data_IF_329732704360
#
_entry.id   IF_329732704360
#
_cell.length_a   1.000
_cell.length_b   1.000
_cell.length_c   1.000
_cell.angle_alpha   90.00
_cell.angle_beta   90.00
_cell.angle_gamma   90.00
#
_symmetry.space_group_name_H-M   'P 1'
#
loop_
_entity.id
_entity.type
_entity.pdbx_description
1 polymer ?
#
# COMPACT_ATOMS: atom_id res chain seq x y z
N UNK A 1 5.83 -2.65 -30.19
CA UNK A 1 7.45 -1.83 -31.07
C UNK A 1 7.12 -0.79 -31.72
N UNK A 2 7.42 0.35 -31.87
CA UNK A 2 7.15 1.82 -32.30
C UNK A 2 9.10 2.04 -32.96
N UNK A 3 8.64 2.28 -34.19
CA UNK A 3 10.12 2.25 -34.44
C UNK A 3 10.09 3.02 -35.91
N UNK A 4 11.19 3.78 -36.54
CA UNK A 4 11.34 5.00 -37.90
C UNK A 4 11.63 3.76 -38.98
N UNK A 5 12.17 2.86 -38.51
CA UNK A 5 12.59 1.66 -39.74
C UNK A 5 11.43 1.12 -40.77
N UNK A 6 11.65 0.90 -41.84
CA UNK A 6 10.91 -0.40 -42.30
C UNK A 6 9.82 -1.10 -41.84
N UNK A 7 8.25 -1.16 -41.68
CA UNK A 7 7.59 -2.20 -41.31
C UNK A 7 8.15 -3.56 -41.45
N UNK A 8 8.57 -4.03 -42.27
CA UNK A 8 9.08 -5.24 -42.74
C UNK A 8 10.23 -5.76 -41.59
N UNK A 9 11.12 -4.87 -41.68
CA UNK A 9 12.41 -4.75 -40.80
C UNK A 9 11.71 -4.79 -39.37
N UNK A 10 10.91 -3.87 -38.73
CA UNK A 10 10.52 -3.77 -37.08
C UNK A 10 9.69 -5.37 -37.12
N UNK A 11 8.95 -5.84 -37.85
CA UNK A 11 8.23 -6.75 -38.05
C UNK A 11 9.47 -8.38 -37.20
N UNK A 12 10.01 -8.29 -38.44
CA UNK A 12 11.12 -9.16 -38.08
C UNK A 12 11.93 -9.42 -37.01
N UNK A 13 12.54 -8.51 -36.71
CA UNK A 13 12.98 -8.43 -34.96
C UNK A 13 11.93 -8.49 -34.26
N UNK A 14 11.02 -7.46 -34.09
CA UNK A 14 9.72 -8.12 -33.20
C UNK A 14 9.23 -9.62 -33.30
N UNK A 15 9.51 -9.87 -34.23
CA UNK A 15 8.92 -11.57 -34.01
C UNK A 15 9.79 -12.40 -33.82
N UNK A 16 11.44 -12.13 -33.79
CA UNK A 16 12.71 -12.72 -32.88
C UNK A 16 12.49 -12.32 -31.54
N UNK A 17 12.00 -11.40 -31.27
CA UNK A 17 11.80 -11.01 -30.13
C UNK A 17 10.62 -11.52 -29.11
N UNK A 18 9.72 -12.24 -29.69
CA UNK A 18 8.59 -12.62 -29.33
C UNK A 18 6.95 -11.95 -28.89
N UNK A 19 7.27 -10.38 -29.75
CA UNK A 19 6.34 -9.48 -29.32
C UNK A 19 5.03 -9.77 -30.21
N UNK A 20 3.84 -10.29 -29.40
CA UNK A 20 2.62 -10.31 -29.93
C UNK A 20 2.28 -9.53 -31.69
N UNK A 21 1.32 -9.95 -32.79
CA UNK A 21 1.04 -9.41 -33.58
C UNK A 21 2.11 -8.94 -34.39
N UNK A 22 3.22 -9.37 -34.34
CA UNK A 22 4.80 -8.75 -35.01
C UNK A 22 4.56 -9.14 -36.44
N UNK A 23 3.95 -10.49 -36.58
CA UNK A 23 3.75 -11.16 -38.11
C UNK A 23 2.74 -9.99 -38.83
N UNK A 24 2.00 -9.01 -38.05
CA UNK A 24 1.28 -7.78 -39.01
C UNK A 24 1.73 -6.30 -38.64
N UNK A 25 2.62 -6.08 -39.49
CA UNK A 25 3.52 -4.37 -38.86
C UNK A 25 2.38 -3.54 -39.58
N UNK A 26 2.09 -2.40 -39.31
CA UNK A 26 1.86 -1.05 -39.74
C UNK A 26 2.82 -0.32 -40.14
N UNK A 27 2.63 0.03 -41.28
CA UNK A 27 3.29 1.45 -41.48
C UNK A 27 2.57 2.89 -40.90
N UNK A 28 2.78 3.49 -39.97
CA UNK A 28 2.90 4.69 -39.53
C UNK A 28 2.34 5.81 -40.65
N UNK A 29 2.64 5.32 -41.94
CA UNK A 29 2.13 6.41 -43.04
C UNK A 29 0.57 6.79 -43.39
N UNK A 30 -0.16 5.68 -42.58
CA UNK A 30 -1.61 5.03 -43.29
C UNK A 30 -1.94 5.37 -41.75
N UNK A 31 -1.94 5.61 -40.68
CA UNK A 31 -2.21 6.00 -39.04
C UNK A 31 -3.50 7.10 -39.95
N UNK A 32 -4.39 6.99 -38.83
CA UNK A 32 -5.26 8.31 -39.21
C UNK A 32 -4.57 9.17 -37.90
N UNK A 33 -5.18 10.48 -38.39
CA UNK A 33 -4.47 11.97 -37.20
C UNK A 33 -5.11 11.96 -36.16
N UNK A 34 -6.67 11.59 -36.08
CA UNK A 34 -7.65 11.54 -35.22
C UNK A 34 -7.14 10.72 -33.80
N UNK A 35 -7.07 11.07 -32.88
CA UNK A 35 -6.41 10.85 -31.56
C UNK A 35 -7.67 9.50 -31.44
N UNK A 36 -8.86 9.59 -31.43
CA UNK A 36 -10.06 8.10 -30.84
C UNK A 36 -9.54 6.97 -32.14
N UNK A 37 -9.23 7.24 -33.04
CA UNK A 37 -9.18 6.36 -34.52
C UNK A 37 -8.24 6.15 -34.20
N UNK A 38 -6.84 6.45 -33.65
CA UNK A 38 -5.14 6.20 -33.72
C UNK A 38 -5.37 5.21 -32.58
N UNK A 39 -6.19 5.72 -31.32
CA UNK A 39 -6.21 4.63 -30.10
C UNK A 39 -6.72 3.40 -30.58
N UNK A 40 -8.14 3.49 -31.18
CA UNK A 40 -8.19 2.20 -31.84
C UNK A 40 -7.25 0.92 -32.74
N UNK A 41 -6.31 1.34 -33.39
CA UNK A 41 -5.49 0.91 -34.24
C UNK A 41 -4.61 0.44 -33.49
N UNK A 42 -3.81 1.22 -32.50
CA UNK A 42 -2.95 0.95 -31.32
C UNK A 42 -3.40 0.30 -30.42
N UNK A 43 -4.78 -0.43 -29.74
CA UNK A 43 -5.42 -1.19 -29.03
C UNK A 43 -4.98 -2.51 -29.79
N UNK A 44 -5.28 -2.71 -31.28
CA UNK A 44 -5.05 -3.95 -32.49
C UNK A 44 -3.92 -4.02 -32.83
N UNK A 45 -2.84 -3.48 -32.70
CA UNK A 45 -1.76 -3.95 -33.37
C UNK A 45 -0.57 -3.23 -32.50
N UNK A 46 0.45 -4.40 -32.17
CA UNK A 46 1.60 -3.90 -31.39
C UNK A 46 2.67 -3.72 -32.24
N UNK A 47 2.94 -3.59 -33.61
CA UNK A 47 4.14 -3.26 -34.14
C UNK A 47 3.82 -2.27 -34.92
N UNK A 48 4.62 -1.05 -34.93
CA UNK A 48 4.71 -0.53 -36.02
C UNK A 48 5.99 0.66 -36.98
N UNK A 49 5.89 0.63 -38.01
CA UNK A 49 7.16 1.24 -38.80
C UNK A 49 7.03 2.62 -39.40
N UNK A 50 8.27 2.78 -40.03
CA UNK A 50 7.91 4.47 -40.17
C UNK A 50 7.55 5.50 -39.36
N UNK A 51 7.41 5.31 -38.27
CA UNK A 51 7.09 6.28 -37.52
C UNK A 51 7.84 7.57 -37.12
N UNK A 52 7.54 8.71 -37.39
CA UNK A 52 7.90 10.21 -37.13
C UNK A 52 7.82 10.42 -36.14
N UNK A 53 9.10 11.24 -35.49
CA UNK A 53 8.72 11.74 -33.86
C UNK A 53 7.61 12.41 -33.58
N UNK A 54 6.74 12.87 -34.04
CA UNK A 54 5.67 13.72 -33.73
C UNK A 54 4.75 12.43 -33.51
N UNK A 55 4.45 11.39 -34.42
CA UNK A 55 3.48 10.41 -34.48
C UNK A 55 4.37 9.38 -32.88
N UNK A 56 5.17 9.34 -33.13
CA UNK A 56 5.70 8.40 -31.77
C UNK A 56 4.49 9.20 -30.04
N UNK A 57 4.76 10.58 -29.94
CA UNK A 57 3.73 11.63 -29.28
C UNK A 57 2.52 11.35 -29.58
N UNK A 58 2.01 11.63 -30.57
CA UNK A 58 0.55 11.33 -30.70
C UNK A 58 -0.03 9.80 -29.88
N UNK A 59 0.89 8.19 -30.25
CA UNK A 59 0.92 7.31 -29.59
C UNK A 59 0.42 6.92 -28.98
N UNK A 60 1.82 8.08 -27.86
CA UNK A 60 1.36 8.01 -26.37
C UNK A 60 0.71 8.72 -25.53
N UNK A 61 -0.18 9.91 -26.32
CA UNK A 61 -1.42 10.70 -25.64
C UNK A 61 -2.12 9.79 -26.90
N UNK A 62 -2.96 9.31 -27.32
CA UNK A 62 -4.00 7.96 -28.22
C UNK A 62 -3.88 6.61 -26.72
N UNK A 63 -2.99 6.28 -26.53
CA UNK A 63 -2.82 4.96 -25.13
C UNK A 63 -3.49 5.81 -23.77
N UNK A 64 -2.83 7.04 -23.67
CA UNK A 64 -3.48 7.58 -22.38
C UNK A 64 -4.59 7.81 -22.21
N UNK A 65 -5.53 8.16 -23.49
CA UNK A 65 -6.54 8.90 -23.65
C UNK A 65 -7.54 7.17 -23.19
N UNK A 66 -6.94 6.46 -23.39
CA UNK A 66 -7.76 5.02 -23.16
C UNK A 66 -7.47 4.51 -21.39
N UNK A 67 -7.08 5.03 -20.60
CA UNK A 67 -6.77 4.98 -19.60
C UNK A 67 -5.47 4.20 -19.09
N UNK A 68 -4.68 3.97 -20.53
CA UNK A 68 -3.40 2.90 -19.83
C UNK A 68 -2.51 3.77 -19.62
N UNK A 69 -1.43 3.48 -18.71
CA UNK A 69 -0.32 3.78 -18.13
C UNK A 69 0.64 3.56 -18.85
N UNK A 70 1.35 4.43 -19.35
CA UNK A 70 2.30 4.47 -20.76
C UNK A 70 3.62 4.81 -20.01
N UNK A 71 4.39 3.79 -20.50
CA UNK A 71 6.16 3.81 -20.32
C UNK A 71 6.48 3.52 -21.67
N UNK A 72 7.58 4.29 -22.02
CA UNK A 72 7.90 4.70 -23.34
C UNK A 72 9.67 4.60 -23.29
N UNK A 73 10.26 4.05 -23.53
CA UNK A 73 11.68 3.51 -24.24
C UNK A 73 12.23 4.45 -25.65
N UNK A 74 13.31 5.03 -25.50
CA UNK A 74 14.19 5.86 -26.27
C UNK A 74 15.79 5.94 -26.34
N UNK A 75 16.41 6.35 -27.12
CA UNK A 75 17.91 6.63 -27.13
C UNK A 75 17.82 7.71 -27.58
N UNK A 76 17.82 8.29 -28.58
CA UNK A 76 17.35 9.55 -29.21
C UNK A 76 17.00 10.71 -29.02
N UNK A 77 17.47 11.76 -29.96
CA UNK A 77 17.31 13.37 -29.66
C UNK A 77 15.46 13.30 -29.87
N UNK A 78 15.38 12.31 -31.10
CA UNK A 78 13.55 12.27 -31.83
C UNK A 78 12.91 11.78 -30.19
N UNK A 79 13.19 11.07 -29.67
CA UNK A 79 12.31 10.44 -28.83
C UNK A 79 12.12 11.31 -27.56
N UNK A 80 12.77 12.15 -27.53
CA UNK A 80 12.77 13.17 -26.13
C UNK A 80 11.10 13.95 -25.68
N UNK A 81 10.94 14.19 -26.70
CA UNK A 81 9.33 14.29 -26.46
C UNK A 81 8.57 13.81 -25.30
N UNK A 82 7.93 12.28 -26.95
CA UNK A 82 7.47 11.46 -26.11
C UNK A 82 8.02 10.12 -25.10
N UNK A 83 9.45 10.58 -24.38
CA UNK A 83 9.43 10.53 -23.66
C UNK A 83 9.08 11.25 -22.55
N UNK A 84 9.17 12.49 -22.43
CA UNK A 84 8.50 13.77 -21.74
C UNK A 84 6.80 12.93 -21.43
N UNK A 85 6.62 13.26 -22.22
CA UNK A 85 5.03 13.16 -22.09
C UNK A 85 5.00 11.55 -21.48
N UNK A 86 5.16 10.81 -22.05
CA UNK A 86 4.70 9.27 -21.28
C UNK A 86 4.83 9.52 -19.79
N UNK A 87 3.44 8.50 -18.99
CA UNK A 87 4.10 9.04 -17.62
C UNK A 87 5.48 8.41 -17.09
N UNK A 88 5.98 7.47 -17.46
CA UNK A 88 7.26 6.76 -17.41
C UNK A 88 7.92 6.71 -18.89
N UNK A 89 9.24 7.94 -18.59
CA UNK A 89 10.32 7.68 -19.70
C UNK A 89 11.09 7.27 -19.37
N UNK A 90 12.17 6.25 -20.29
CA UNK A 90 12.96 6.06 -19.74
C UNK A 90 14.32 5.86 -21.38
N UNK A 91 15.37 5.73 -20.38
CA UNK A 91 16.20 6.13 -21.58
C UNK A 91 17.38 5.21 -21.44
N UNK A 92 17.80 4.83 -22.39
CA UNK A 92 19.51 4.27 -22.97
C UNK A 92 19.97 4.51 -21.92
N UNK A 93 21.23 4.13 -21.66
CA UNK A 93 22.70 4.55 -20.97
C UNK A 93 23.56 5.08 -22.02
N UNK A 94 23.27 4.50 -23.40
CA UNK A 94 24.07 4.56 -24.75
C UNK A 94 23.20 5.69 -25.39
N UNK A 95 22.17 5.94 -25.03
CA UNK A 95 21.58 7.04 -25.66
C UNK A 95 21.92 8.62 -25.71
N UNK A 96 21.59 9.45 -26.23
CA UNK A 96 21.53 10.84 -26.40
C UNK A 96 21.55 11.52 -25.02
N UNK A 97 22.46 12.57 -24.35
CA UNK A 97 22.45 13.71 -23.67
C UNK A 97 20.74 14.10 -23.21
N UNK A 98 20.45 14.64 -24.46
CA UNK A 98 19.01 15.11 -24.03
C UNK A 98 17.95 14.31 -23.37
N UNK A 99 17.72 12.62 -24.09
CA UNK A 99 16.77 11.65 -23.67
C UNK A 99 17.20 11.39 -22.63
N UNK A 100 18.44 11.23 -21.87
CA UNK A 100 18.87 10.39 -20.41
C UNK A 100 18.16 12.26 -19.91
N UNK A 101 18.55 13.18 -19.44
CA UNK A 101 18.25 14.64 -19.09
C UNK A 101 16.39 14.43 -18.32
N UNK A 102 15.87 13.91 -20.14
CA UNK A 102 14.34 14.10 -19.78
C UNK A 102 13.73 12.76 -19.05
N UNK A 103 14.26 11.56 -19.40
CA UNK A 103 14.06 10.78 -18.76
C UNK A 103 13.89 10.30 -17.24
N UNK A 104 12.80 9.78 -16.85
CA UNK A 104 13.00 9.11 -15.12
C UNK A 104 13.29 8.13 -15.02
N UNK A 105 14.01 6.89 -15.43
CA UNK A 105 14.95 6.20 -15.33
C UNK A 105 16.03 5.97 -16.79
N UNK A 106 17.05 5.25 -16.56
CA UNK A 106 18.26 5.64 -17.04
C UNK A 106 18.32 4.18 -16.99
N UNK A 107 18.79 3.24 -18.06
CA UNK A 107 19.61 2.06 -18.19
C UNK A 107 21.19 1.95 -18.59
N UNK A 108 21.86 2.13 -17.39
CA UNK A 108 23.30 2.51 -17.61
C UNK A 108 23.77 1.40 -18.37
N UNK A 109 22.95 0.10 -18.45
CA UNK A 109 24.27 -1.14 -19.14
C UNK A 109 23.12 -1.34 -20.14
N UNK A 110 22.43 -0.56 -20.52
CA UNK A 110 21.54 -0.86 -22.03
C UNK A 110 21.15 -2.30 -22.09
N UNK A 111 20.45 -2.78 -20.64
CA UNK A 111 20.05 -4.27 -21.04
C UNK A 111 18.88 -4.01 -20.19
N UNK A 112 17.83 -4.37 -21.11
CA UNK A 112 16.29 -4.38 -20.72
C UNK A 112 15.84 -5.71 -20.19
N UNK A 113 16.35 -6.29 -20.03
CA UNK A 113 16.84 -7.56 -19.01
C UNK A 113 15.96 -7.86 -17.53
N UNK A 114 16.73 -6.60 -16.85
CA UNK A 114 15.98 -5.57 -15.88
C UNK A 114 14.80 -5.19 -15.31
N UNK A 115 14.11 -4.59 -16.87
CA UNK A 115 13.17 -3.72 -16.66
C UNK A 115 11.63 -4.61 -16.34
N UNK A 116 11.87 -6.26 -16.33
CA UNK A 116 10.53 -6.84 -15.02
C UNK A 116 10.65 -6.66 -14.20
N UNK A 117 12.19 -6.70 -13.09
CA UNK A 117 12.46 -6.60 -12.30
C UNK A 117 11.64 -5.12 -11.48
N UNK A 118 12.56 -4.23 -11.98
CA UNK A 118 12.02 -2.56 -11.81
C UNK A 118 10.18 -2.78 -12.06
N UNK A 119 9.77 -3.12 -12.88
CA UNK A 119 8.27 -3.23 -12.98
C UNK A 119 7.55 -3.58 -11.47
N UNK A 120 8.41 -5.06 -11.05
CA UNK A 120 7.59 -5.41 -9.89
C UNK A 120 8.35 -4.90 -8.92
N UNK A 121 9.52 -4.24 -8.72
CA UNK A 121 9.82 -3.76 -7.45
C UNK A 121 8.36 -2.32 -7.27
N UNK A 122 8.41 -1.68 -8.22
CA UNK A 122 7.36 -0.74 -8.43
C UNK A 122 5.62 -1.40 -7.60
N UNK A 123 5.47 -2.03 -8.68
CA UNK A 123 4.42 -3.62 -7.92
C UNK A 123 4.70 -3.61 -6.03
N UNK A 124 5.36 -4.07 -5.92
CA UNK A 124 5.49 -4.11 -4.33
C UNK A 124 5.66 -2.69 -3.34
N UNK A 125 6.11 -1.39 -3.87
CA UNK A 125 6.31 -0.56 -2.98
C UNK A 125 4.40 -0.12 -2.78
N UNK A 126 3.74 -0.08 -4.59
CA UNK A 126 2.36 0.60 -4.33
C UNK A 126 1.56 -0.50 -3.22
N UNK A 127 1.82 -2.32 -3.64
CA UNK A 127 1.19 -2.94 -2.63
C UNK A 127 1.10 -2.75 -1.27
N UNK A 128 2.25 -2.81 -1.03
CA UNK A 128 2.46 -2.21 1.02
C UNK A 128 2.35 -1.25 1.38
N UNK A 129 2.31 0.33 0.86
CA UNK A 129 1.87 1.26 1.03
C UNK A 129 0.57 1.18 1.27
N UNK A 130 -0.29 0.45 0.71
CA UNK A 130 -2.00 0.25 1.34
C UNK A 130 -1.99 -0.33 2.79
N UNK A 131 -1.24 -1.54 2.84
CA UNK A 131 -1.11 -2.20 4.08
C UNK A 131 -0.68 -0.97 5.41
N UNK A 132 0.55 -0.24 5.46
CA UNK A 132 1.12 0.50 6.18
C UNK A 132 0.14 1.97 6.24
N UNK A 133 -0.65 2.23 4.88
CA UNK A 133 -1.58 3.26 5.56
C UNK A 133 -3.02 2.89 5.88
N UNK A 134 -3.49 1.48 6.38
CA UNK A 134 -4.58 1.28 7.17
C UNK A 134 -4.13 0.79 7.98
N UNK A 135 -2.80 1.10 8.49
CA UNK A 135 -1.95 0.53 10.32
C UNK A 135 -2.02 2.30 10.34
N UNK A 136 -2.01 3.26 10.08
CA UNK A 136 -1.64 4.59 10.44
C UNK A 136 -3.41 5.09 10.17
N UNK A 137 -3.59 5.19 9.54
CA UNK A 137 -5.10 5.50 9.22
C UNK A 137 -6.35 5.01 10.56
N UNK A 138 -6.26 3.57 10.85
CA UNK A 138 -6.96 3.20 11.76
C UNK A 138 -6.58 3.95 12.92
N UNK A 139 -5.57 4.32 13.03
CA UNK A 139 -4.91 5.21 14.48
C UNK A 139 -5.31 6.26 14.71
N UNK A 140 -5.45 7.06 13.07
CA UNK A 140 -5.91 8.62 13.54
C UNK A 140 -7.24 8.59 13.95
N UNK A 141 -8.29 7.37 13.00
CA UNK A 141 -9.78 6.90 13.28
C UNK A 141 -10.04 6.87 14.92
N UNK A 142 -9.14 5.80 15.22
CA UNK A 142 -9.57 5.84 17.04
C UNK A 142 -9.18 6.47 17.68
N UNK A 143 -7.91 7.59 17.53
CA UNK A 143 -7.67 8.14 18.34
C UNK A 143 -8.50 9.76 17.98
N UNK A 144 -9.46 10.15 16.93
CA UNK A 144 -10.29 10.73 16.85
C UNK A 144 -11.56 10.54 17.45
N UNK A 145 -11.71 9.21 17.22
CA UNK A 145 -13.22 8.85 17.78
C UNK A 145 -13.26 9.03 19.39
N UNK A 146 -11.75 8.54 19.86
CA UNK A 146 -11.74 8.87 21.26
C UNK A 146 -11.36 9.97 22.00
N UNK A 147 -11.10 11.01 21.27
CA UNK A 147 -11.12 12.74 21.08
C UNK A 147 -12.79 13.24 21.46
N UNK A 148 -13.67 13.04 20.31
CA UNK A 148 -14.73 12.76 20.17
C UNK A 148 -15.73 12.92 21.40
N UNK A 149 -15.63 11.84 21.65
CA UNK A 149 -15.84 10.96 22.84
C UNK A 149 -15.68 11.05 24.40
N UNK A 150 -14.58 11.86 24.72
CA UNK A 150 -13.92 12.41 25.33
C UNK A 150 -14.80 13.87 25.95
N UNK A 151 -14.27 14.27 24.67
CA UNK A 151 -14.64 15.81 24.45
C UNK A 151 -16.23 16.23 25.14
N UNK A 152 -16.99 15.05 24.25
CA UNK A 152 -18.57 15.33 24.31
C UNK A 152 -18.72 14.83 26.21
N UNK A 153 -18.41 13.49 26.31
CA UNK A 153 -18.50 13.07 27.77
C UNK A 153 -17.81 13.52 29.16
N UNK A 154 -16.68 14.60 28.91
CA UNK A 154 -16.25 15.34 29.77
C UNK A 154 -15.38 14.56 30.68
N UNK A 155 -14.75 13.01 30.24
CA UNK A 155 -14.28 12.44 31.43
C UNK A 155 -12.68 12.82 30.82
N UNK A 156 -11.89 12.34 31.71
CA UNK A 156 -10.51 12.22 31.68
C UNK A 156 -10.09 11.48 30.62
N UNK A 157 -9.48 11.63 29.90
CA UNK A 157 -8.65 11.44 28.65
C UNK A 157 -7.82 10.00 29.17
N UNK A 158 -8.42 9.09 28.06
CA UNK A 158 -7.51 7.32 28.68
C UNK A 158 -6.22 7.38 28.61
N UNK A 159 -5.59 7.89 28.06
CA UNK A 159 -4.04 7.73 27.39
C UNK A 159 -3.18 8.98 27.75
N UNK A 160 -1.70 8.73 28.26
CA UNK A 160 -1.09 9.97 28.40
C UNK A 160 -0.01 9.61 27.30
N UNK A 161 0.61 10.10 26.57
CA UNK A 161 1.45 10.50 25.49
C UNK A 161 2.35 9.20 25.27
N UNK A 162 2.83 9.11 26.45
CA UNK A 162 4.10 7.77 26.65
C UNK A 162 3.11 6.32 26.41
N UNK A 163 1.48 6.26 26.49
CA UNK A 163 1.14 4.77 26.31
C UNK A 163 1.15 5.13 24.62
N UNK A 164 0.30 6.35 23.93
CA UNK A 164 0.91 6.18 22.52
C UNK A 164 1.97 5.71 22.34
N UNK A 165 3.09 6.05 22.51
CA UNK A 165 4.28 5.77 22.14
C UNK A 165 4.78 4.30 22.12
N UNK A 166 4.13 3.30 23.24
CA UNK A 166 4.59 2.06 23.13
C UNK A 166 3.63 1.35 22.45
N UNK A 167 2.29 1.72 22.36
CA UNK A 167 1.18 1.14 21.05
C UNK A 167 1.51 1.31 20.02
N UNK A 168 2.14 3.03 19.51
CA UNK A 168 2.36 2.76 18.17
C UNK A 168 3.69 2.21 17.79
N UNK A 169 4.84 2.20 18.87
CA UNK A 169 5.76 1.61 18.08
C UNK A 169 6.09 -0.04 17.83
N UNK A 170 4.77 -0.58 19.14
CA UNK A 170 4.68 -2.15 18.74
C UNK A 170 3.52 -2.18 17.66
N UNK A 171 2.98 -1.66 17.51
CA UNK A 171 1.49 -1.83 16.28
C UNK A 171 1.56 -1.40 15.35
N UNK A 172 2.50 0.13 14.74
CA UNK A 172 2.57 0.52 13.83
C UNK A 172 3.96 0.45 13.22
N UNK A 173 4.61 0.93 14.03
CA UNK A 173 6.28 1.67 13.72
C UNK A 173 7.07 -0.06 13.04
N UNK A 174 7.16 -0.81 14.02
CA UNK A 174 7.90 -1.61 13.82
C UNK A 174 7.19 -2.89 12.82
N UNK A 175 6.26 -2.79 13.04
CA UNK A 175 5.12 -3.87 11.97
C UNK A 175 5.58 -2.99 10.58
N UNK A 176 5.29 -1.77 10.41
CA UNK A 176 5.05 -1.05 8.96
C UNK A 176 6.25 -0.86 8.55
N UNK A 177 7.28 -1.36 9.27
CA UNK A 177 8.73 -1.03 8.36
C UNK A 177 8.63 -2.09 8.07
N UNK A 178 8.41 -3.28 8.53
CA UNK A 178 8.69 -4.73 7.92
C UNK A 178 7.48 -5.13 6.75
N UNK A 179 6.67 -4.85 6.79
CA UNK A 179 5.26 -4.49 6.28
C UNK A 179 5.77 -3.84 4.64
N UNK A 180 6.32 -2.89 4.84
CA UNK A 180 6.83 -1.96 3.48
C UNK A 180 7.62 -2.81 3.15
N UNK A 181 8.75 -3.67 3.40
CA UNK A 181 9.44 -4.14 2.86
C UNK A 181 9.45 -5.64 2.16
N UNK A 182 8.21 -6.24 2.53
CA UNK A 182 7.29 -7.64 2.09
C UNK A 182 7.12 -7.71 0.98
N UNK A 183 7.62 -9.12 0.29
CA UNK A 183 7.61 -9.01 -1.08
C UNK A 183 5.85 -9.12 -1.29
N UNK A 184 5.37 -8.47 -2.44
CA UNK A 184 3.99 -7.66 -2.78
C UNK A 184 3.81 -8.04 -4.74
N UNK A 185 3.98 -8.46 -5.05
CA UNK A 185 3.87 -8.22 -6.68
C UNK A 185 2.34 -8.20 -7.42
N UNK A 186 1.48 -7.80 -6.63
CA UNK A 186 0.16 -7.59 -6.78
C UNK A 186 0.00 -6.66 -7.67
N UNK A 187 -0.57 -6.67 -8.45
CA UNK A 187 -1.10 -5.31 -9.78
C UNK A 187 -1.53 -4.25 -8.88
N UNK A 188 -1.36 -2.85 -9.26
CA UNK A 188 -1.83 -1.59 -8.44
C UNK A 188 -3.42 -1.33 -9.32
N UNK A 189 -3.91 -1.21 -8.30
CA UNK A 189 -5.63 -0.97 -8.70
C UNK A 189 -6.00 0.27 -7.93
N UNK A 190 -6.76 1.13 -8.56
CA UNK A 190 -7.58 2.19 -8.70
C UNK A 190 -7.97 2.74 -6.65
N UNK A 191 -8.26 3.63 -6.90
CA UNK A 191 -9.17 3.81 -5.83
C UNK A 191 -8.58 4.00 -4.42
N UNK A 192 -6.98 3.46 -3.89
CA UNK A 192 -6.34 3.92 -2.96
C UNK A 192 -7.45 4.08 -1.69
N UNK A 193 -7.87 5.61 -1.55
CA UNK A 193 -7.86 6.61 -0.59
C UNK A 193 -9.43 5.76 0.12
N UNK A 194 -10.62 4.95 -0.94
CA UNK A 194 -11.42 4.39 -0.48
C UNK A 194 -11.25 3.12 -0.24
N UNK A 195 -10.45 2.35 -1.05
CA UNK A 195 -10.09 1.10 0.29
C UNK A 195 -9.38 1.05 1.17
N UNK A 196 -8.65 2.08 1.42
CA UNK A 196 -8.05 2.06 2.57
C UNK A 196 -8.95 2.64 3.75
N UNK A 197 -9.88 3.76 4.01
CA UNK A 197 -11.13 4.41 4.36
C UNK A 197 -12.23 3.24 4.85
N UNK A 198 -12.21 2.48 3.62
CA UNK A 198 -13.67 1.26 4.15
C UNK A 198 -12.77 0.27 5.41
N UNK A 199 -12.24 0.09 5.41
CA UNK A 199 -11.15 -0.93 6.54
C UNK A 199 -11.07 0.19 7.74
N UNK A 200 -10.38 1.40 7.68
CA UNK A 200 -9.16 2.03 8.98
C UNK A 200 -10.75 2.97 9.53
N UNK A 201 -11.71 3.06 9.03
CA UNK A 201 -12.92 3.87 9.89
C UNK A 201 -13.29 2.81 10.44
N UNK A 202 -13.93 1.64 10.02
CA UNK A 202 -14.81 0.57 10.90
C UNK A 202 -13.94 0.10 11.78
N UNK A 203 -12.97 -0.21 11.37
CA UNK A 203 -11.23 -0.39 12.52
C UNK A 203 -11.32 0.19 13.75
N UNK A 204 -10.55 1.79 13.19
CA UNK A 204 -10.81 2.68 14.43
C UNK A 204 -11.71 2.70 15.07
N UNK A 205 -13.12 2.86 14.37
CA UNK A 205 -14.51 3.46 15.60
C UNK A 205 -14.35 1.99 16.19
N UNK A 206 -14.52 0.80 16.23
CA UNK A 206 -14.65 -0.35 16.76
C UNK A 206 -13.14 -0.93 18.30
N UNK A 207 -12.15 0.05 17.60
CA UNK A 207 -10.95 -0.05 18.72
C UNK A 207 -11.58 0.94 19.67
N UNK A 208 -11.47 2.47 19.13
CA UNK A 208 -11.80 3.20 20.08
C UNK A 208 -13.00 3.20 21.49
N UNK A 209 -14.31 2.40 20.56
CA UNK A 209 -15.42 2.07 21.19
C UNK A 209 -15.56 0.84 22.23
N UNK A 210 -14.51 -0.02 21.92
CA UNK A 210 -13.99 -1.31 22.68
C UNK A 210 -12.85 -1.10 24.09
N UNK A 211 -12.04 -0.13 23.53
CA UNK A 211 -11.22 0.92 24.66
C UNK A 211 -11.87 1.55 25.51
N UNK A 212 -12.82 2.80 24.75
CA UNK A 212 -13.15 3.35 25.78
C UNK A 212 -14.55 2.55 26.62
N UNK A 213 -15.69 1.23 26.75
CA UNK A 213 -16.08 0.63 27.29
C UNK A 213 -15.32 0.11 28.17
N UNK A 214 -14.02 -0.66 27.93
CA UNK A 214 -13.28 -0.66 29.15
C UNK A 214 -12.18 0.04 30.11
N UNK A 215 -12.45 1.36 29.25
CA UNK A 215 -12.47 2.65 30.49
C UNK A 215 -13.22 2.75 31.48
N UNK A 216 -14.41 3.09 31.03
CA UNK A 216 -15.75 3.31 31.78
C UNK A 216 -15.69 2.79 32.70
N UNK A 217 -15.84 1.32 32.27
CA UNK A 217 -16.60 0.15 33.21
C UNK A 217 -15.48 -0.02 34.25
N UNK A 218 -14.54 0.54 33.94
CA UNK A 218 -13.34 0.14 35.15
C UNK A 218 -13.43 1.32 36.40
N UNK A 219 -13.62 2.74 35.74
CA UNK A 219 -13.63 4.00 36.20
C UNK A 219 -15.02 3.77 37.18
N UNK A 220 -15.82 3.28 36.55
CA UNK A 220 -17.61 3.41 37.65
C UNK A 220 -17.28 2.04 38.35
N UNK A 221 -15.72 1.09 38.52
CA UNK A 221 -15.75 0.05 39.60
C UNK A 221 -14.82 0.63 41.10
N UNK A 222 -14.44 2.36 40.93
CA UNK A 222 -13.74 3.05 41.50
C UNK A 222 -12.62 3.01 42.15
N UNK A 223 -11.85 2.18 41.15
CA UNK A 223 -10.40 1.86 40.63
C UNK A 223 -9.51 2.87 40.60
N UNK A 224 -8.38 3.08 41.09
CA UNK A 224 -7.54 4.64 40.53
C UNK A 224 -7.29 4.59 39.13
N UNK A 225 -7.28 6.09 38.73
CA UNK A 225 -7.37 6.02 37.11
C UNK A 225 -6.20 5.51 36.56
N UNK A 226 -5.44 5.40 37.03
CA UNK A 226 -4.07 5.10 36.65
C UNK A 226 -3.82 3.33 35.81
N UNK A 227 -4.80 2.57 36.87
CA UNK A 227 -4.90 1.16 36.61
C UNK A 227 -6.20 1.30 35.20
N UNK A 228 -7.28 2.38 35.76
CA UNK A 228 -8.26 1.92 34.21
C UNK A 228 -7.35 2.67 33.21
N UNK A 229 -6.41 3.50 33.36
CA UNK A 229 -5.57 3.36 31.90
C UNK A 229 -4.82 2.05 31.13
N UNK A 230 -4.33 1.50 32.16
CA UNK A 230 -4.07 0.43 32.18
C UNK A 230 -4.44 -0.75 31.30
N UNK A 231 -5.95 -0.99 31.74
CA UNK A 231 -6.75 -1.25 31.03
C UNK A 231 -7.39 -0.74 29.68
N UNK A 232 -7.49 0.59 29.65
CA UNK A 232 -7.68 1.16 28.04
C UNK A 232 -6.66 0.59 27.35
N UNK A 233 -5.11 0.50 27.52
CA UNK A 233 -3.92 -0.08 27.07
C UNK A 233 -3.78 -0.61 26.66
N UNK A 234 -4.25 -2.07 27.50
CA UNK A 234 -4.34 -3.91 27.27
C UNK A 234 -5.27 -3.71 26.23
N UNK A 235 -6.39 -3.57 26.59
CA UNK A 235 -7.87 -3.10 25.27
C UNK A 235 -7.44 -3.05 23.99
N UNK A 236 -6.83 -1.57 24.17
CA UNK A 236 -6.33 -0.84 22.78
C UNK A 236 -5.42 -1.66 21.91
N UNK A 237 -4.18 -2.43 22.41
CA UNK A 237 -3.03 -3.17 22.66
C UNK A 237 -3.53 -4.33 21.92
N UNK A 238 -4.96 -4.93 22.12
CA UNK A 238 -5.23 -6.69 21.87
C UNK A 238 -5.96 -6.06 20.80
N UNK A 239 -6.64 -5.25 20.59
CA UNK A 239 -7.53 -4.66 19.23
C UNK A 239 -6.46 -4.06 18.44
N UNK A 240 -5.75 -3.83 18.15
CA UNK A 240 -4.41 -3.76 17.53
C UNK A 240 -3.88 -4.31 16.85
N UNK A 241 -3.26 -5.43 17.80
CA UNK A 241 -2.61 -6.41 17.37
C UNK A 241 -3.30 -7.32 16.49
N UNK A 242 -5.13 -7.47 16.53
CA UNK A 242 -5.74 -8.22 15.53
C UNK A 242 -5.93 -7.45 14.13
N UNK A 243 -5.79 -5.88 14.72
CA UNK A 243 -5.85 -5.48 12.97
C UNK A 243 -4.45 -5.76 12.45
N UNK A 244 -3.15 -5.84 13.31
CA UNK A 244 -2.32 -6.08 12.44
C UNK A 244 -2.09 -7.34 11.96
N UNK A 245 -2.69 -8.51 12.74
CA UNK A 245 -2.37 -9.75 12.44
C UNK A 245 -3.70 -9.78 10.74
N UNK A 246 -4.72 -9.11 10.75
CA UNK A 246 -5.25 -8.72 9.50
C UNK A 246 -4.79 -8.70 8.67
N UNK A 247 -4.29 -7.79 8.75
CA UNK A 247 -2.97 -6.51 7.34
C UNK A 247 -1.66 -7.74 7.34
N UNK A 248 -1.27 -8.48 8.07
CA UNK A 248 -0.32 -9.37 7.97
C UNK A 248 -0.94 -10.50 6.83
N UNK A 249 -2.30 -10.99 6.47
CA UNK A 249 -2.52 -11.89 6.14
C UNK A 249 -2.28 -11.54 4.28
N UNK A 250 -1.44 -12.77 3.21
CA UNK A 250 -1.73 -13.96 3.82
C UNK A 250 -0.20 -14.49 4.64
N UNK A 251 -0.10 -15.26 5.59
CA UNK A 251 0.52 -15.11 6.68
C UNK A 251 1.89 -16.24 6.55
N UNK A 252 2.60 -15.87 6.26
CA UNK A 252 3.99 -16.48 6.59
C UNK A 252 5.25 -16.15 7.76
N UNK A 253 6.18 -17.67 7.98
CA UNK A 253 6.50 -17.35 8.87
C UNK A 253 6.82 -16.40 9.63
N UNK A 254 7.92 -15.79 9.02
CA UNK A 254 8.40 -14.04 9.62
C UNK A 254 7.42 -12.96 9.98
N UNK A 255 6.00 -13.44 9.57
CA UNK A 255 4.79 -12.28 10.11
C UNK A 255 4.70 -12.86 11.26
N UNK A 256 4.05 -14.29 11.31
CA UNK A 256 4.30 -15.10 13.05
C UNK A 256 5.11 -14.56 13.86
N UNK A 257 6.35 -14.60 13.08
CA UNK A 257 7.31 -14.27 14.24
C UNK A 257 7.39 -12.46 15.13
N UNK A 258 7.28 -11.80 13.85
CA UNK A 258 7.17 -10.64 13.92
C UNK A 258 5.51 -9.78 15.18
N UNK A 259 4.41 -10.50 15.20
CA UNK A 259 3.20 -11.11 15.79
C UNK A 259 3.64 -11.06 17.09
N UNK A 260 4.18 -12.44 17.35
CA UNK A 260 4.99 -12.75 18.80
C UNK A 260 5.65 -12.03 18.96
N UNK A 261 6.62 -11.93 18.47
CA UNK A 261 7.93 -10.32 18.44
C UNK A 261 7.06 -9.06 19.60
N UNK A 262 6.05 -8.88 18.80
CA UNK A 262 5.36 -7.45 19.71
C UNK A 262 4.38 -8.05 20.32
N UNK A 263 3.81 -9.06 20.65
CA UNK A 263 3.35 -9.61 22.08
C UNK A 263 4.01 -9.73 23.06
N UNK A 264 5.24 -10.44 22.91
CA UNK A 264 6.22 -10.18 23.51
C UNK A 264 6.46 -9.05 24.32
N UNK A 265 7.03 -8.37 23.44
CA UNK A 265 7.87 -7.01 23.62
C UNK A 265 6.55 -6.02 24.39
N UNK A 266 5.26 -6.24 24.29
CA UNK A 266 4.23 -5.37 25.13
C UNK A 266 4.41 -6.37 26.64
N UNK A 267 4.22 -7.52 26.69
CA UNK A 267 3.97 -8.03 28.13
C UNK A 267 5.49 -7.61 28.70
N UNK A 268 6.86 -7.61 27.78
CA UNK A 268 7.57 -7.43 28.76
C UNK A 268 7.60 -5.97 29.18
N UNK A 269 7.20 -5.09 28.83
CA UNK A 269 6.50 -3.69 29.10
C UNK A 269 5.75 -3.76 30.59
N UNK A 270 4.79 -4.19 30.07
CA UNK A 270 4.20 -4.58 31.13
C UNK A 270 4.62 -5.50 32.84
N UNK A 271 5.76 -6.65 32.74
CA UNK A 271 6.35 -7.22 33.60
C UNK A 271 7.59 -6.53 34.06
N UNK A 272 8.46 -5.90 33.33
CA UNK A 272 9.26 -5.26 33.93
C UNK A 272 9.42 -3.81 34.27
N UNK A 273 9.76 -3.62 36.07
CA UNK A 273 9.40 -2.39 37.31
C UNK A 273 9.89 -1.59 36.01
N UNK A 274 11.07 -1.51 35.38
CA UNK A 274 11.84 -0.10 35.68
C UNK A 274 10.53 0.54 34.24
N UNK A 275 10.11 -0.33 33.40
CA UNK A 275 9.72 0.23 31.93
C UNK A 275 7.96 0.37 32.45
N UNK A 276 7.58 -0.40 33.22
CA UNK A 276 6.18 -0.70 33.66
C UNK A 276 5.97 0.98 34.45
N UNK A 277 7.28 1.54 35.29
CA UNK A 277 7.37 2.42 35.99
C UNK A 277 7.61 3.95 35.02
N UNK A 278 8.39 3.61 34.01
CA UNK A 278 8.65 4.54 32.75
C UNK A 278 6.85 5.06 32.36
N UNK A 279 6.49 3.97 31.78
CA UNK A 279 5.22 3.65 30.99
C UNK A 279 3.70 4.19 31.69
N UNK A 280 3.88 4.54 33.37
CA UNK A 280 3.30 4.67 33.94
C UNK A 280 1.82 3.45 33.82
N UNK A 281 2.11 2.20 33.83
CA UNK A 281 1.58 0.93 33.58
C UNK A 281 0.79 0.37 35.10
N UNK A 282 0.40 0.40 35.92
CA UNK A 282 0.25 -0.25 37.17
C UNK A 282 -0.45 -1.18 37.16
N UNK A 283 -0.38 -2.61 37.27
CA UNK A 283 -0.46 -3.62 37.27
C UNK A 283 -1.94 -3.50 37.73
N UNK A 284 -2.97 -3.72 37.33
CA UNK A 284 -4.94 -4.35 37.49
C UNK A 284 -4.88 -5.46 37.98
N UNK A 285 -5.66 -5.89 39.21
CA UNK A 285 -6.10 -6.95 39.58
C UNK A 285 -6.27 -7.98 38.34
N UNK A 286 -6.28 -9.24 38.28
CA UNK A 286 -6.23 -10.05 37.47
C UNK A 286 -7.69 -10.08 36.57
N UNK A 287 -8.59 -9.96 37.59
CA UNK A 287 -10.30 -9.68 37.12
C UNK A 287 -10.00 -8.77 36.09
N UNK A 288 -9.58 -7.26 36.17
CA UNK A 288 -9.58 -6.51 35.42
C UNK A 288 -8.67 -6.53 34.40
N UNK A 289 -7.51 -7.26 34.16
CA UNK A 289 -6.56 -7.43 33.42
C UNK A 289 -7.55 -8.84 32.18
N UNK A 290 -8.00 -9.54 32.60
CA UNK A 290 -9.41 -10.37 31.52
C UNK A 290 -10.05 -9.72 31.23
N UNK A 291 -11.20 -8.88 32.09
CA UNK A 291 -12.14 -7.86 31.49
C UNK A 291 -11.33 -7.11 30.13
N UNK A 292 -10.36 -6.56 30.44
CA UNK A 292 -9.39 -5.50 29.21
C UNK A 292 -9.48 -6.70 27.95
N UNK A 293 -8.76 -7.60 28.04
CA UNK A 293 -8.56 -8.93 27.11
C UNK A 293 -9.85 -9.11 26.74
N UNK A 294 -11.11 -9.64 27.33
CA UNK A 294 -12.07 -10.01 26.96
C UNK A 294 -12.92 -8.80 26.27
N UNK A 295 -12.99 -7.59 26.47
CA UNK A 295 -13.07 -6.88 25.51
C UNK A 295 -12.31 -6.34 24.35
N UNK A 296 -11.24 -6.61 24.57
CA UNK A 296 -10.57 -6.70 23.43
C UNK A 296 -10.89 -7.60 22.65
N UNK A 297 -10.33 -8.95 22.61
CA UNK A 297 -10.98 -10.15 22.20
C UNK A 297 -12.44 -9.84 21.15
N UNK A 298 -13.54 -9.46 22.09
CA UNK A 298 -14.73 -9.01 20.96
C UNK A 298 -14.72 -7.90 20.22
N UNK A 299 -13.91 -6.76 20.53
CA UNK A 299 -13.28 -6.00 19.59
C UNK A 299 -12.72 -6.27 18.15
N UNK A 300 -11.65 -7.70 18.30
CA UNK A 300 -11.21 -8.21 17.69
C UNK A 300 -12.67 -8.89 16.43
N UNK A 301 -12.89 -9.82 17.47
CA UNK A 301 -13.56 -10.70 16.73
C UNK A 301 -14.80 -10.03 15.68
N UNK A 302 -15.19 -8.55 16.52
CA UNK A 302 -16.07 -7.91 15.76
C UNK A 302 -15.32 -6.81 14.54
N UNK A 303 -14.06 -6.69 14.08
CA UNK A 303 -13.15 -6.19 12.87
C UNK A 303 -13.41 -7.79 12.12
N UNK A 304 -13.02 -9.12 12.96
CA UNK A 304 -13.16 -10.24 12.12
C UNK A 304 -13.85 -10.37 11.03
N UNK A 305 -15.62 -10.18 11.60
CA UNK A 305 -16.55 -10.31 11.58
C UNK A 305 -16.63 -9.66 10.42
N UNK A 306 -16.37 -8.08 10.34
CA UNK A 306 -16.46 -7.21 9.53
C UNK A 306 -15.64 -7.41 8.53
N UNK A 307 -14.53 -7.59 8.43
CA UNK A 307 -13.72 -8.31 7.58
C UNK A 307 -13.82 -9.54 6.70
N UNK A 308 -14.61 -10.46 7.36
CA UNK A 308 -15.43 -11.42 6.54
C UNK A 308 -16.69 -11.28 5.83
N UNK A 309 -17.36 -10.40 6.61
CA UNK A 309 -18.83 -10.65 5.78
C UNK A 309 -19.20 -9.59 5.05
N UNK A 310 -18.31 -8.41 5.15
CA UNK A 310 -18.23 -6.66 4.40
C UNK A 310 -17.20 -7.31 3.13
N UNK A 311 -16.92 -6.21 1.69
CA UNK A 311 -15.50 -5.92 0.85
C UNK A 311 -14.57 -5.24 1.48
N UNK A 312 -14.58 -5.55 2.87
CA UNK A 312 -13.17 -4.72 3.61
C UNK A 312 -11.97 -5.46 3.77
N UNK A 313 -12.56 -6.71 2.94
CA UNK A 313 -10.94 -7.66 2.08
C UNK A 313 -10.45 -6.57 1.51
N UNK A 314 -8.70 -6.47 1.74
CA UNK A 314 -8.04 -5.86 0.69
C UNK A 314 -8.53 -6.65 -0.40
N UNK A 315 -8.96 -6.39 -1.73
CA UNK A 315 -9.74 -7.28 -2.90
C UNK A 315 -8.37 -8.59 -3.02
N UNK A 316 -8.81 -9.65 -2.80
CA UNK A 316 -8.26 -10.75 -2.49
C UNK A 316 -7.74 -10.79 -4.13
N UNK A 317 -6.20 -11.66 -4.00
CA UNK A 317 -5.56 -12.10 -4.96
C UNK A 317 -6.34 -12.42 -5.96
N UNK A 318 -6.33 -12.00 -7.48
CA UNK A 318 -6.88 -12.67 -8.51
C UNK A 318 -5.82 -13.30 -8.83
N UNK A 319 -6.03 -14.72 -8.66
CA UNK A 319 -5.42 -15.61 -9.06
C UNK A 319 -4.32 -15.50 -10.49
N UNK A 320 -3.04 -15.78 -10.46
CA UNK A 320 -2.36 -15.36 -11.68
C UNK A 320 -2.58 -16.45 -12.06
N UNK A 321 -3.86 -16.91 -13.10
CA UNK A 321 -3.48 -17.39 -14.25
C UNK A 321 -3.07 -16.79 -15.38
#
# INVERSE_FOLDING_TARGET
MISGDSPVTVGAVATRCGVPGADAPIDARTLPDDQEALADVLEKHSVFGRVTPQQKRAMVHALQSRGHTVAMTGDGVNDTLALKDADVGVAMGSGSAAARAVARFVLLANDFSVFPSVVNEGRRVIANVERVANLFLTKTFYAVVLAIAVGIGHFPFPFLPRHFTIISSLTIGTPGFFLALSQNNRRAVTGFLRRVLRFAIPAGVIAAVATLTAYLIERSSNVPNDQARTVAVITLFTVAMWVLAILCRPMSWWKYLLLIAMAIGFVGVLVIPGLRDYFDLPLPDARDIASAIGIGVIGAAAIEIGWRMTDWSIPEQATND
#
